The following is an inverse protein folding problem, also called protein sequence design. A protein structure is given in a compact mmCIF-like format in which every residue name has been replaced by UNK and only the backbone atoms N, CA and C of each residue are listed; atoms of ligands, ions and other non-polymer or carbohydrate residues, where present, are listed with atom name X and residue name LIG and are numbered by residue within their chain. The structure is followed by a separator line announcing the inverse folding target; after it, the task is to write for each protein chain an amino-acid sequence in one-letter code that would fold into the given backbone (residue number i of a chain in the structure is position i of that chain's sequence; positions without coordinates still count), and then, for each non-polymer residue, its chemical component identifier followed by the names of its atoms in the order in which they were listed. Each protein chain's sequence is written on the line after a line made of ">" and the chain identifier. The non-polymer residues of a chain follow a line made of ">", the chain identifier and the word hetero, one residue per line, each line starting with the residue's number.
data_IF_570631993446
#
_entry.id   IF_570631993446
#
_cell.length_a   1.000
_cell.length_b   1.000
_cell.length_c   1.000
_cell.angle_alpha   90.00
_cell.angle_beta   90.00
_cell.angle_gamma   90.00
#
_symmetry.space_group_name_H-M   'P 1'
#
loop_
_entity.id
_entity.type
_entity.pdbx_description
1 polymer ?
#
# COMPACT_ATOMS: atom_id res chain seq x y z
N UNK A 1 20.44 -16.20 -13.22
CA UNK A 1 19.81 -15.01 -12.70
C UNK A 1 20.55 -14.41 -12.04
N UNK A 2 21.44 -13.36 -12.29
CA UNK A 2 22.51 -12.43 -11.10
C UNK A 2 22.12 -11.91 -10.18
N UNK A 3 21.93 -12.27 -9.28
CA UNK A 3 21.62 -11.70 -7.67
C UNK A 3 22.60 -10.76 -7.45
N UNK A 4 23.81 -10.24 -7.92
CA UNK A 4 24.54 -9.37 -7.05
C UNK A 4 24.21 -8.01 -7.77
N UNK A 5 23.35 -7.65 -9.07
CA UNK A 5 22.73 -6.02 -9.09
C UNK A 5 21.96 -5.52 -8.42
N UNK A 6 21.24 -7.23 -8.05
CA UNK A 6 19.58 -6.76 -6.72
C UNK A 6 20.35 -7.02 -5.39
N UNK A 7 21.03 -7.30 -5.08
CA UNK A 7 22.40 -7.07 -3.73
C UNK A 7 22.65 -6.32 -3.51
N UNK A 8 23.11 -5.61 -4.80
CA UNK A 8 24.42 -4.72 -4.28
C UNK A 8 23.28 -2.99 -4.17
N UNK A 9 21.77 -2.71 -5.29
CA UNK A 9 21.34 -2.01 -4.87
C UNK A 9 20.44 -2.15 -3.61
N UNK A 10 19.89 -3.23 -2.91
CA UNK A 10 19.44 -3.60 -1.77
C UNK A 10 20.26 -3.01 -0.62
N UNK A 11 21.60 -3.09 -0.06
CA UNK A 11 22.25 -2.95 0.73
C UNK A 11 22.84 -1.09 0.58
N UNK A 12 22.68 -0.76 -0.68
CA UNK A 12 22.70 0.73 -1.39
C UNK A 12 21.28 1.77 -0.19
N UNK A 13 20.33 0.84 -0.39
CA UNK A 13 18.77 1.58 -0.01
C UNK A 13 19.06 1.46 1.50
N UNK A 14 19.29 0.01 2.52
CA UNK A 14 19.93 -0.24 3.34
C UNK A 14 20.46 0.46 4.28
N UNK A 15 21.77 0.70 3.44
CA UNK A 15 22.70 1.35 4.44
C UNK A 15 22.63 2.90 4.48
N UNK A 16 21.71 3.26 4.25
CA UNK A 16 21.40 4.80 3.47
C UNK A 16 20.99 5.46 4.69
N UNK A 17 21.98 6.65 5.24
CA UNK A 17 22.30 7.00 6.70
C UNK A 17 20.63 7.99 6.60
N UNK A 18 20.08 8.61 5.76
CA UNK A 18 19.34 9.57 5.39
C UNK A 18 17.56 8.66 5.47
N UNK A 19 17.78 7.24 5.04
CA UNK A 19 16.23 6.79 5.03
C UNK A 19 16.17 6.08 6.18
N UNK A 20 17.52 5.60 6.92
CA UNK A 20 17.30 5.34 8.32
C UNK A 20 17.58 6.21 9.34
N UNK A 21 17.46 7.41 9.17
CA UNK A 21 17.62 8.40 9.91
C UNK A 21 15.71 9.24 10.05
N UNK A 22 14.86 9.16 8.90
CA UNK A 22 13.81 9.18 8.80
C UNK A 22 13.00 7.92 9.08
N UNK A 23 13.54 7.00 8.97
CA UNK A 23 12.59 5.60 9.93
C UNK A 23 12.56 5.49 11.02
N UNK A 24 13.91 5.44 11.97
CA UNK A 24 14.21 5.78 13.14
C UNK A 24 13.06 6.91 13.73
N UNK A 25 13.27 7.76 13.43
CA UNK A 25 11.98 8.94 13.78
C UNK A 25 11.03 8.86 13.73
N UNK A 26 10.50 7.91 12.78
CA UNK A 26 9.23 7.87 12.63
C UNK A 26 8.65 6.57 13.69
N UNK A 27 9.91 5.59 13.67
CA UNK A 27 9.27 4.18 14.47
C UNK A 27 9.05 4.68 15.91
N UNK A 28 9.83 5.57 16.66
CA UNK A 28 10.16 5.97 18.33
C UNK A 28 8.64 6.28 18.47
N UNK A 29 8.45 7.21 18.02
CA UNK A 29 6.61 7.49 18.50
C UNK A 29 5.56 7.05 18.13
N UNK A 30 5.88 6.41 16.73
CA UNK A 30 4.62 5.21 16.49
C UNK A 30 4.36 3.88 17.06
N UNK A 31 5.94 3.45 17.84
CA UNK A 31 5.75 2.23 18.90
C UNK A 31 5.21 2.71 20.09
N UNK A 32 5.67 4.17 20.70
CA UNK A 32 5.24 4.06 22.43
C UNK A 32 3.27 4.50 21.44
N UNK A 33 3.00 4.68 20.82
CA UNK A 33 1.60 5.33 20.23
C UNK A 33 0.61 3.71 20.35
N UNK A 34 1.28 2.72 19.41
CA UNK A 34 0.48 1.95 18.93
C UNK A 34 1.38 0.37 19.41
N UNK A 35 2.20 0.53 20.18
CA UNK A 35 2.45 -1.09 20.89
C UNK A 35 2.54 -0.91 21.97
N UNK A 36 2.55 0.18 22.96
CA UNK A 36 2.51 0.37 24.57
C UNK A 36 1.22 1.25 24.72
N UNK A 37 0.17 1.83 23.91
CA UNK A 37 -0.99 2.75 24.01
C UNK A 37 -2.18 2.03 23.67
N UNK A 38 -3.31 2.91 23.74
CA UNK A 38 -4.62 2.31 23.45
C UNK A 38 -4.74 2.26 21.89
N UNK A 39 -4.20 2.28 21.19
CA UNK A 39 -3.82 2.05 19.43
C UNK A 39 -3.84 0.42 19.85
N UNK A 40 -3.37 -0.73 20.18
CA UNK A 40 -3.12 -2.14 20.19
C UNK A 40 -4.27 -2.77 19.58
N UNK A 41 -5.72 -2.41 20.04
CA UNK A 41 -6.39 -3.25 18.99
C UNK A 41 -6.70 -2.55 17.75
N UNK A 42 -6.37 -1.19 17.14
CA UNK A 42 -6.24 -0.75 15.98
C UNK A 42 -5.15 -1.58 15.31
N UNK A 43 -3.87 -2.09 16.28
CA UNK A 43 -2.29 -2.59 15.13
C UNK A 43 -2.74 -3.85 15.20
N UNK A 44 -3.90 -4.08 16.43
CA UNK A 44 -4.24 -5.91 16.13
C UNK A 44 -4.68 -6.03 14.51
N UNK A 45 -5.94 -5.51 14.70
CA UNK A 45 -6.28 -5.82 13.56
C UNK A 45 -5.93 -5.26 11.95
N UNK A 46 -4.88 -4.43 12.22
CA UNK A 46 -4.18 -4.04 10.87
C UNK A 46 -3.31 -4.75 10.46
N UNK A 47 -2.54 -5.31 11.39
CA UNK A 47 -1.45 -6.05 11.20
C UNK A 47 -1.77 -7.82 10.72
N UNK A 48 -3.12 -7.96 10.23
CA UNK A 48 -3.47 -9.40 9.89
C UNK A 48 -3.22 -10.17 11.39
N UNK A 49 -2.71 -10.50 11.85
CA UNK A 49 -2.28 -11.53 12.96
C UNK A 49 -3.55 -12.17 13.20
N UNK A 50 -4.69 -11.84 13.16
CA UNK A 50 -5.95 -12.61 13.07
C UNK A 50 -6.33 -13.21 12.13
N UNK A 51 -5.94 -13.29 10.87
CA UNK A 51 -6.26 -13.65 9.00
C UNK A 51 -4.79 -14.66 9.30
N UNK A 52 -3.63 -14.73 9.85
CA UNK A 52 -2.11 -15.19 9.97
C UNK A 52 -1.45 -15.39 8.75
N UNK A 53 -2.03 -14.23 8.07
CA UNK A 53 -1.25 -13.83 7.08
C UNK A 53 -1.55 -12.36 6.92
N UNK A 54 -0.47 -11.49 6.45
CA UNK A 54 -0.18 -9.80 6.68
C UNK A 54 -1.37 -9.19 6.19
N UNK A 55 -1.87 -8.20 6.28
CA UNK A 55 -3.30 -7.78 5.44
C UNK A 55 -2.51 -6.80 4.79
N UNK A 56 -1.21 -6.23 4.28
CA UNK A 56 -0.89 -5.38 3.24
C UNK A 56 -0.86 -5.89 2.07
N UNK A 57 -0.43 -7.47 1.97
CA UNK A 57 -0.40 -8.10 0.31
C UNK A 57 -1.82 -7.89 -0.11
N UNK A 58 -3.05 -8.36 0.61
CA UNK A 58 -4.23 -8.38 0.34
C UNK A 58 -5.03 -7.43 -0.16
N UNK A 59 -4.58 -6.15 0.77
CA UNK A 59 -5.33 -4.80 0.24
C UNK A 59 -4.65 -4.22 -0.83
N UNK A 60 -3.34 -4.48 -0.94
CA UNK A 60 -3.28 -4.12 -2.25
C UNK A 60 -3.94 -4.24 -3.74
N UNK A 61 -4.74 -5.85 -3.44
CA UNK A 61 -4.65 -6.21 -4.71
C UNK A 61 -6.44 -5.52 -5.23
N UNK A 62 -6.92 -4.78 -4.15
CA UNK A 62 -7.86 -3.48 -4.15
C UNK A 62 -7.64 -2.15 -5.59
N UNK A 63 -6.31 -2.21 -4.76
CA UNK A 63 -5.72 -0.78 -5.76
C UNK A 63 -5.60 -1.25 -7.10
N UNK A 64 -4.83 -2.41 -7.21
CA UNK A 64 -4.92 -3.40 -8.61
C UNK A 64 -5.74 -3.33 -9.16
N UNK A 65 -6.61 -3.54 -8.56
CA UNK A 65 -8.03 -4.25 -9.50
C UNK A 65 -8.51 -3.23 -9.84
N UNK A 66 -8.47 -2.38 -9.00
CA UNK A 66 -9.53 -0.95 -9.06
C UNK A 66 -9.06 -0.43 -10.75
N UNK A 67 -7.92 0.36 -10.53
CA UNK A 67 -7.13 1.16 -11.77
C UNK A 67 -6.97 0.09 -12.64
N UNK A 68 -6.89 -1.41 -12.72
CA UNK A 68 -6.99 -2.38 -13.84
C UNK A 68 -8.57 -2.12 -14.75
N UNK A 69 -9.60 -1.77 -13.85
CA UNK A 69 -10.97 -1.28 -14.57
C UNK A 69 -10.77 0.23 -15.01
N UNK A 70 -9.74 1.00 -14.22
CA UNK A 70 -10.47 2.18 -14.31
C UNK A 70 -9.47 2.19 -16.24
N UNK A 71 -8.30 1.73 -16.69
CA UNK A 71 -7.66 1.96 -17.50
C UNK A 71 -8.61 1.39 -18.98
N UNK A 72 -9.23 0.06 -18.43
CA UNK A 72 -10.41 -0.38 -19.50
C UNK A 72 -11.70 -0.20 -19.57
N UNK A 73 -11.70 0.95 -19.06
CA UNK A 73 -13.25 1.62 -19.11
C UNK A 73 -12.84 3.06 -19.66
N UNK A 74 -11.34 3.84 -19.55
CA UNK A 74 -10.85 4.83 -20.13
C UNK A 74 -10.56 4.41 -22.01
N UNK A 75 -10.51 2.96 -22.02
CA UNK A 75 -10.16 2.82 -23.00
C UNK A 75 -11.34 2.41 -24.32
N UNK A 76 -12.49 1.99 -23.27
CA UNK A 76 -13.68 1.73 -23.93
C UNK A 76 -14.09 3.28 -24.46
N UNK A 77 -13.85 4.27 -23.32
CA UNK A 77 -14.67 6.00 -23.80
C UNK A 77 -13.40 6.30 -24.91
N UNK A 78 -12.14 6.08 -25.07
CA UNK A 78 -11.65 6.50 -26.26
C UNK A 78 -12.18 5.75 -27.45
N UNK A 79 -12.10 4.70 -27.59
CA UNK A 79 -12.83 3.80 -28.60
C UNK A 79 -13.73 4.21 -29.16
N UNK A 80 -14.75 5.29 -28.43
CA UNK A 80 -15.97 5.53 -28.31
C UNK A 80 -17.55 4.17 -28.33
N UNK A 81 -17.09 3.43 -28.06
CA UNK A 81 -17.54 2.29 -27.24
C UNK A 81 -19.21 2.30 -26.89
N UNK A 82 -18.63 3.01 -25.54
CA UNK A 82 -19.26 3.50 -24.40
C UNK A 82 -19.10 5.02 -23.93
N UNK A 83 -19.59 5.72 -24.43
CA UNK A 83 -18.54 6.61 -24.18
C UNK A 83 -19.41 7.42 -23.06
N UNK A 84 -20.48 6.77 -22.21
CA UNK A 84 -21.46 7.06 -20.92
C UNK A 84 -20.31 6.89 -19.16
N UNK A 85 -19.73 5.99 -20.01
CA UNK A 85 -18.68 5.01 -18.86
C UNK A 85 -17.68 5.99 -17.82
N UNK A 86 -17.82 7.59 -18.48
CA UNK A 86 -16.55 8.36 -17.85
C UNK A 86 -16.76 8.71 -16.20
N UNK A 87 -18.29 8.50 -15.76
CA UNK A 87 -18.41 8.16 -14.46
C UNK A 87 -18.12 7.14 -13.54
N UNK A 88 -18.36 5.71 -14.42
CA UNK A 88 -17.53 4.65 -13.62
C UNK A 88 -16.40 4.95 -13.72
N UNK A 89 -15.31 5.19 -14.68
CA UNK A 89 -14.38 5.15 -14.53
C UNK A 89 -13.84 5.78 -13.37
N UNK A 90 -13.99 7.13 -13.30
CA UNK A 90 -14.02 8.01 -12.43
C UNK A 90 -14.28 7.53 -10.73
N UNK A 91 -15.32 6.99 -10.22
CA UNK A 91 -15.96 5.63 -9.42
C UNK A 91 -14.65 4.87 -8.92
N UNK A 92 -14.15 4.06 -9.79
CA UNK A 92 -13.58 2.86 -9.75
C UNK A 92 -11.99 3.32 -9.16
N UNK A 93 -11.73 4.79 -10.37
CA UNK A 93 -10.56 5.11 -9.61
C UNK A 93 -10.43 5.76 -8.28
N UNK A 94 -11.75 6.67 -7.39
CA UNK A 94 -11.93 6.78 -5.98
C UNK A 94 -11.66 5.38 -4.95
N UNK A 95 -11.95 4.56 -5.51
CA UNK A 95 -11.62 3.11 -4.78
C UNK A 95 -10.86 2.86 -5.16
N UNK A 96 -9.98 2.86 -6.08
CA UNK A 96 -8.18 2.40 -5.49
C UNK A 96 -7.88 3.40 -5.25
N UNK A 97 -7.78 5.04 -5.22
CA UNK A 97 -7.08 5.32 -4.09
C UNK A 97 -7.52 5.23 -2.34
N UNK A 98 -8.64 5.28 -2.19
CA UNK A 98 -9.22 4.44 -0.95
C UNK A 98 -8.77 3.54 -0.06
N UNK A 99 -8.17 2.62 -1.31
CA UNK A 99 -7.66 0.98 -1.75
C UNK A 99 -5.96 1.32 -0.99
N UNK A 100 -5.50 2.03 -1.88
CA UNK A 100 -4.44 2.34 -1.83
C UNK A 100 -4.01 3.40 -0.15
N UNK A 101 -4.57 3.99 0.21
CA UNK A 101 -4.65 4.50 1.38
C UNK A 101 -4.26 3.64 2.42
N UNK A 102 -5.52 2.52 2.39
CA UNK A 102 -6.03 1.78 3.06
C UNK A 102 -4.27 0.36 3.19
N UNK A 103 -3.70 0.72 2.13
CA UNK A 103 -2.90 -0.48 1.69
C UNK A 103 -1.47 0.51 2.47
N UNK A 104 -1.21 1.36 2.05
CA UNK A 104 0.36 2.19 2.85
C UNK A 104 -0.32 2.23 4.39
N UNK A 105 -1.43 2.53 4.92
CA UNK A 105 -1.66 2.18 6.51
C UNK A 105 -1.42 0.90 6.87
N UNK A 106 -1.59 -0.10 6.56
CA UNK A 106 -1.43 -1.97 6.72
C UNK A 106 0.04 -2.19 6.39
N UNK A 107 0.78 -1.90 5.34
CA UNK A 107 1.83 -1.86 5.05
C UNK A 107 3.09 -1.35 5.55
N UNK A 108 2.42 0.11 6.59
CA UNK A 108 3.52 1.02 7.77
C UNK A 108 3.34 -0.11 9.27
N UNK A 109 2.23 -0.62 9.38
CA UNK A 109 2.04 -1.41 10.32
C UNK A 109 2.63 -2.67 10.15
N UNK A 110 2.48 -3.54 9.33
CA UNK A 110 3.61 -4.89 8.79
C UNK A 110 5.48 -4.04 9.12
N UNK A 111 5.61 -3.07 8.77
CA UNK A 111 7.42 -2.84 8.83
C UNK A 111 7.53 -2.35 10.48
N UNK A 112 6.66 -2.44 11.50
CA UNK A 112 6.52 -1.85 12.68
C UNK A 112 6.82 -2.96 13.67
#
# INVERSE_FOLDING_TARGET
>A
MNRDITERVDNTFVESKTVNAYAKFLKGPMDALFLQGPGHAFKTLLNGKWLEHPLHPVLTDVPVGAWTIVILLDLLILFGLVPQLGLASAIALGFGVLGALATIVTGLFDWM
#
